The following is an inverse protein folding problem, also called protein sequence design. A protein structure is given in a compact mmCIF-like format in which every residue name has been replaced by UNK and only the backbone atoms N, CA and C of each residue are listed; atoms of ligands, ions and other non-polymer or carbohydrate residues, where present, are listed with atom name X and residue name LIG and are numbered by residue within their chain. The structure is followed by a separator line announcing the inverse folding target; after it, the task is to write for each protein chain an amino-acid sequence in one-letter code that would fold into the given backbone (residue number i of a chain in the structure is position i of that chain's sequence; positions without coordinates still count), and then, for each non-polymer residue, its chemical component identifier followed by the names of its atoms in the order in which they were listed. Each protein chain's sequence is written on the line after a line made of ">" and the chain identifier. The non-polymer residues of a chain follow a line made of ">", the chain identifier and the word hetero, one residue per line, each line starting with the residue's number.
data_IF_592944890909
#
_entry.id   IF_592944890909
#
_cell.length_a   1.000
_cell.length_b   1.000
_cell.length_c   1.000
_cell.angle_alpha   90.00
_cell.angle_beta   90.00
_cell.angle_gamma   90.00
#
_symmetry.space_group_name_H-M   'P 1'
#
loop_
_entity.id
_entity.type
_entity.pdbx_description
1 polymer ?
#
# COMPACT_ATOMS: atom_id res chain seq x y z
N UNK A 1 -17.38 -40.86 38.17
CA UNK A 1 -16.23 -39.92 37.88
C UNK A 1 -16.69 -38.68 37.31
N UNK A 2 -16.90 -37.98 37.59
CA UNK A 2 -17.15 -36.73 36.33
C UNK A 2 -16.40 -35.54 36.70
N UNK A 3 -15.80 -35.21 35.44
CA UNK A 3 -14.48 -34.35 35.08
C UNK A 3 -15.37 -33.10 34.67
N UNK A 4 -14.72 -32.22 35.60
CA UNK A 4 -15.28 -30.85 35.39
C UNK A 4 -13.82 -30.42 34.41
N UNK A 5 -14.41 -29.92 33.58
CA UNK A 5 -13.65 -28.76 32.73
C UNK A 5 -13.78 -26.83 32.42
N UNK A 6 -13.84 -26.38 33.15
CA UNK A 6 -14.20 -24.80 33.03
C UNK A 6 -13.10 -23.97 32.00
N UNK A 7 -14.01 -23.30 31.45
CA UNK A 7 -13.74 -22.72 30.20
C UNK A 7 -14.04 -20.72 31.18
N UNK A 8 -12.95 -20.45 30.95
CA UNK A 8 -12.70 -19.06 31.90
C UNK A 8 -12.73 -18.12 30.34
N UNK A 9 -13.76 -16.96 30.08
CA UNK A 9 -13.82 -16.10 29.80
C UNK A 9 -13.30 -14.71 29.79
N UNK A 10 -12.33 -14.51 28.94
CA UNK A 10 -11.52 -13.27 29.51
C UNK A 10 -12.18 -11.80 28.79
N UNK A 11 -12.17 -10.97 29.87
CA UNK A 11 -13.07 -9.75 29.14
C UNK A 11 -11.79 -9.16 27.76
N UNK A 12 -12.29 -9.26 27.09
CA UNK A 12 -12.12 -7.88 25.59
C UNK A 12 -12.66 -6.34 26.36
N UNK A 13 -11.73 -5.69 26.71
CA UNK A 13 -11.55 -3.86 27.01
C UNK A 13 -11.89 -3.28 25.79
N UNK A 14 -12.81 -2.76 25.33
CA UNK A 14 -13.22 -1.83 24.19
C UNK A 14 -11.79 -0.73 24.11
N UNK A 15 -11.20 -0.43 23.06
CA UNK A 15 -10.01 0.33 22.74
C UNK A 15 -11.45 1.83 22.31
N UNK A 16 -11.52 2.75 23.07
CA UNK A 16 -11.21 4.16 22.52
C UNK A 16 -10.21 4.69 21.51
N UNK A 17 -10.07 4.40 20.24
CA UNK A 17 -9.46 5.60 19.87
C UNK A 17 -10.11 6.64 19.24
N UNK A 18 -10.07 8.48 20.11
CA UNK A 18 -10.63 9.86 19.44
C UNK A 18 -9.39 9.67 18.10
N UNK A 19 -9.97 10.14 17.43
CA UNK A 19 -9.42 10.65 16.02
C UNK A 19 -9.62 12.04 16.10
N UNK A 20 -8.54 12.79 17.15
CA UNK A 20 -8.21 14.37 17.12
C UNK A 20 -7.34 14.57 15.80
N UNK A 21 -7.49 14.95 14.78
CA UNK A 21 -6.46 15.60 13.72
C UNK A 21 -5.79 17.08 14.88
N UNK A 22 -4.30 16.70 14.35
CA UNK A 22 -3.76 17.66 14.52
C UNK A 22 -2.80 17.63 13.58
N UNK A 23 -3.54 18.88 12.69
CA UNK A 23 -2.75 19.26 11.04
C UNK A 23 -1.77 20.12 11.97
N UNK A 24 -0.32 19.92 12.06
CA UNK A 24 0.54 20.72 12.45
C UNK A 24 0.56 21.11 10.59
N UNK A 25 0.52 22.90 10.39
CA UNK A 25 0.97 23.56 9.48
C UNK A 25 2.30 23.69 10.30
N UNK A 26 3.17 23.45 9.27
CA UNK A 26 4.72 24.24 9.23
C UNK A 26 4.65 25.58 8.34
N UNK A 27 4.66 26.52 9.30
CA UNK A 27 4.98 27.70 8.94
C UNK A 27 6.38 28.23 8.65
N UNK A 28 7.59 28.30 8.55
CA UNK A 28 8.48 28.87 8.65
C UNK A 28 8.41 30.27 9.25
N UNK A 29 8.10 30.88 10.13
CA UNK A 29 8.22 31.96 10.20
C UNK A 29 9.26 32.57 10.98
N UNK A 30 10.50 33.09 10.23
CA UNK A 30 11.77 33.74 10.45
C UNK A 30 11.41 35.22 11.05
N UNK A 31 10.84 35.49 12.50
CA UNK A 31 11.08 36.80 13.35
C UNK A 31 12.98 37.09 13.93
N UNK A 32 13.32 37.68 13.20
CA UNK A 32 14.47 38.93 13.41
C UNK A 32 14.31 38.40 15.29
N UNK A 33 15.49 38.09 15.19
CA UNK A 33 15.78 38.66 17.08
C UNK A 33 16.44 39.63 17.11
N UNK A 34 16.07 40.63 17.69
CA UNK A 34 17.30 42.15 18.20
C UNK A 34 18.03 41.64 18.80
N UNK A 35 19.57 42.56 18.43
CA UNK A 35 20.71 42.58 19.43
C UNK A 35 20.35 43.20 20.92
N UNK A 36 21.20 42.27 22.02
CA UNK A 36 21.99 43.45 23.01
C UNK A 36 22.55 42.24 23.60
N UNK A 37 23.90 43.19 23.67
CA UNK A 37 25.29 42.47 24.11
C UNK A 37 25.48 41.73 25.50
N UNK A 38 26.21 41.28 25.83
CA UNK A 38 26.78 41.03 26.76
C UNK A 38 28.42 40.54 26.52
N UNK A 39 29.45 41.21 27.51
CA UNK A 39 30.71 41.40 27.21
C UNK A 39 31.52 40.05 28.15
N UNK A 40 32.64 39.74 27.17
CA UNK A 40 33.85 39.16 27.75
C UNK A 40 33.82 37.93 28.06
N UNK A 41 34.48 36.74 27.75
CA UNK A 41 35.76 36.02 28.29
C UNK A 41 36.10 35.18 27.15
N UNK A 42 37.76 35.47 27.00
CA UNK A 42 38.75 34.77 25.87
C UNK A 42 38.53 33.27 26.68
N UNK A 43 38.83 32.27 25.90
CA UNK A 43 39.64 30.99 26.63
C UNK A 43 39.48 29.61 24.93
N UNK A 44 40.31 29.29 24.48
CA UNK A 44 40.66 28.20 23.79
C UNK A 44 39.60 27.50 22.88
N UNK A 45 40.30 28.20 21.49
CA UNK A 45 40.22 27.57 20.11
C UNK A 45 40.04 26.23 20.42
N UNK A 46 39.24 25.50 20.63
CA UNK A 46 39.46 23.81 19.47
C UNK A 46 38.73 23.77 18.71
N UNK A 47 39.60 24.04 17.31
CA UNK A 47 39.04 23.99 16.10
C UNK A 47 38.52 22.39 15.74
N UNK A 48 36.63 22.38 15.80
CA UNK A 48 35.87 21.53 15.16
C UNK A 48 36.10 21.96 14.09
N UNK A 49 37.03 21.22 13.10
CA UNK A 49 37.07 20.70 11.94
C UNK A 49 35.58 19.73 11.39
N UNK A 50 34.57 20.85 10.79
CA UNK A 50 33.00 19.71 10.46
C UNK A 50 33.84 19.59 9.43
N UNK A 51 33.85 18.22 9.43
CA UNK A 51 34.09 17.79 8.08
C UNK A 51 32.46 17.67 7.41
N UNK A 52 32.25 18.60 6.21
CA UNK A 52 31.26 18.57 5.54
C UNK A 52 31.51 17.83 4.46
N UNK A 53 31.26 16.05 4.38
CA UNK A 53 31.62 15.34 3.13
C UNK A 53 30.74 16.02 2.24
N UNK A 54 31.93 16.86 0.90
CA UNK A 54 31.82 16.74 -0.21
C UNK A 54 30.41 15.72 -0.94
N UNK A 55 29.51 16.42 -1.20
CA UNK A 55 28.48 15.71 -2.10
C UNK A 55 28.75 15.12 -3.44
N UNK A 56 29.34 13.79 -3.32
CA UNK A 56 30.23 13.55 -4.52
C UNK A 56 28.75 13.11 -5.85
N UNK A 57 28.99 14.76 -6.51
CA UNK A 57 27.86 14.54 -7.46
C UNK A 57 29.20 14.12 -8.53
N UNK A 58 29.02 12.71 -8.77
CA UNK A 58 29.98 12.37 -10.45
C UNK A 58 29.07 12.58 -11.09
N UNK A 59 29.40 13.37 -11.90
CA UNK A 59 28.78 14.01 -12.80
C UNK A 59 29.54 12.80 -14.26
N UNK A 60 29.35 11.51 -14.18
CA UNK A 60 29.46 10.60 -14.82
C UNK A 60 28.21 10.68 -15.87
N UNK A 61 28.24 10.94 -17.14
CA UNK A 61 27.15 11.12 -18.02
C UNK A 61 26.62 9.82 -18.44
N UNK A 62 25.87 9.05 -17.62
CA UNK A 62 25.49 7.92 -17.59
C UNK A 62 24.18 8.70 -18.43
N UNK A 63 24.29 8.04 -19.96
CA UNK A 63 23.07 7.76 -20.40
C UNK A 63 21.45 7.42 -19.84
N UNK A 64 20.66 8.54 -19.70
CA UNK A 64 19.25 8.39 -19.12
C UNK A 64 18.76 7.35 -19.81
N UNK A 65 19.20 5.78 -18.91
CA UNK A 65 18.42 4.53 -19.33
C UNK A 65 16.88 4.54 -18.94
N UNK A 66 16.60 4.41 -20.07
CA UNK A 66 15.05 4.30 -20.56
C UNK A 66 14.26 3.39 -19.08
N UNK A 67 13.12 4.07 -18.87
CA UNK A 67 12.35 3.11 -17.84
C UNK A 67 11.79 1.80 -18.54
N UNK A 68 12.00 1.99 -19.81
CA UNK A 68 11.61 0.67 -20.47
C UNK A 68 12.93 -0.59 -21.14
N UNK A 69 13.86 0.53 -20.90
CA UNK A 69 15.12 -0.89 -21.11
C UNK A 69 15.16 -0.89 -19.54
N UNK A 70 14.83 -0.51 -18.39
CA UNK A 70 14.98 -1.12 -16.68
C UNK A 70 14.07 -2.17 -16.80
N UNK A 71 12.99 -1.76 -17.44
CA UNK A 71 12.12 -2.99 -17.35
C UNK A 71 12.34 -4.47 -18.57
N UNK A 72 12.64 -3.82 -19.20
CA UNK A 72 13.07 -5.13 -20.44
C UNK A 72 13.91 -5.99 -20.36
N UNK A 73 15.13 -4.93 -19.36
CA UNK A 73 16.28 -6.20 -18.36
C UNK A 73 16.04 -6.29 -17.08
N UNK A 74 14.67 -6.51 -16.64
CA UNK A 74 14.30 -6.67 -15.22
C UNK A 74 14.26 -8.11 -14.69
N UNK A 75 15.54 -8.46 -13.90
CA UNK A 75 15.64 -9.71 -13.27
C UNK A 75 14.80 -10.15 -12.61
N UNK A 76 14.04 -11.22 -12.62
CA UNK A 76 13.15 -11.62 -11.35
C UNK A 76 13.59 -11.91 -9.95
N UNK A 77 13.00 -11.68 -8.87
CA UNK A 77 13.39 -11.98 -7.61
C UNK A 77 13.38 -12.92 -7.13
N UNK A 78 12.80 -13.89 -7.61
CA UNK A 78 12.16 -15.12 -6.77
C UNK A 78 12.90 -16.08 -8.16
N UNK A 79 13.84 -17.37 -7.51
CA UNK A 79 13.91 -18.34 -8.10
C UNK A 79 13.06 -19.19 -8.81
N UNK A 80 13.14 -19.86 -9.60
CA UNK A 80 12.11 -20.32 -10.24
C UNK A 80 11.95 -21.64 -9.56
N UNK A 81 10.08 -21.74 -9.58
CA UNK A 81 9.50 -23.07 -8.81
C UNK A 81 10.02 -24.21 -8.89
N UNK A 82 10.38 -24.94 -7.61
CA UNK A 82 10.92 -26.21 -7.08
C UNK A 82 10.15 -26.85 -7.57
N UNK A 83 10.73 -27.68 -8.77
CA UNK A 83 9.45 -29.21 -9.07
C UNK A 83 9.16 -29.95 -8.07
N UNK A 84 9.20 -30.10 -6.70
CA UNK A 84 8.48 -30.60 -5.79
C UNK A 84 7.46 -30.23 -5.36
N UNK A 85 7.62 -28.70 -5.85
CA UNK A 85 6.30 -28.54 -5.18
C UNK A 85 5.30 -27.77 -5.88
N UNK A 86 5.50 -28.56 -7.81
CA UNK A 86 4.38 -28.94 -8.57
C UNK A 86 4.17 -30.34 -8.12
N UNK A 87 4.34 -31.31 -7.86
CA UNK A 87 4.03 -32.36 -6.96
C UNK A 87 3.29 -32.32 -5.84
N UNK A 88 3.27 -31.43 -5.44
CA UNK A 88 2.66 -31.37 -4.29
C UNK A 88 1.00 -30.10 -4.82
N UNK A 89 0.89 -29.64 -5.94
CA UNK A 89 -0.16 -29.71 -6.43
C UNK A 89 -1.19 -30.43 -6.32
N UNK A 90 -2.51 -30.53 -6.68
CA UNK A 90 -3.67 -30.93 -6.38
C UNK A 90 -3.87 -31.29 -7.77
N UNK A 91 -3.41 -30.92 -8.56
CA UNK A 91 -3.13 -31.56 -10.19
C UNK A 91 -2.28 -31.31 -10.67
N UNK A 92 -0.96 -32.44 -10.56
CA UNK A 92 0.67 -31.62 -10.70
C UNK A 92 0.50 -32.11 -12.75
N UNK A 93 0.05 -32.54 -13.27
CA UNK A 93 0.28 -32.77 -14.66
C UNK A 93 -0.82 -31.58 -15.48
N UNK A 94 -2.11 -31.02 -14.68
CA UNK A 94 -1.87 -29.88 -15.25
C UNK A 94 -1.25 -28.31 -14.86
N UNK A 95 -0.75 -28.32 -13.90
CA UNK A 95 0.47 -27.30 -13.26
C UNK A 95 1.89 -27.76 -13.66
N UNK A 96 2.01 -28.78 -14.92
CA UNK A 96 3.58 -28.98 -15.06
C UNK A 96 3.44 -28.12 -16.59
N UNK A 97 2.30 -28.11 -17.08
CA UNK A 97 2.05 -27.56 -18.54
C UNK A 97 2.03 -26.03 -18.40
N UNK A 98 2.34 -25.19 -17.50
CA UNK A 98 2.42 -24.10 -17.39
C UNK A 98 3.71 -23.83 -16.77
N UNK A 99 4.49 -22.64 -17.42
CA UNK A 99 5.67 -22.18 -16.61
C UNK A 99 5.31 -21.22 -15.84
N UNK A 100 6.37 -20.79 -14.88
CA UNK A 100 6.36 -19.92 -13.95
C UNK A 100 6.41 -18.63 -14.67
N UNK A 101 6.42 -18.60 -15.81
CA UNK A 101 5.92 -16.80 -16.63
C UNK A 101 4.80 -16.87 -17.08
N UNK A 102 4.05 -17.89 -17.47
CA UNK A 102 2.33 -18.10 -17.51
C UNK A 102 1.40 -18.20 -15.96
N UNK A 103 2.21 -18.15 -15.09
CA UNK A 103 1.58 -18.55 -13.80
C UNK A 103 1.84 -16.83 -12.94
N UNK A 104 2.99 -16.64 -13.20
CA UNK A 104 3.52 -15.32 -12.33
C UNK A 104 3.69 -15.71 -10.91
N UNK A 105 4.20 -14.87 -9.92
CA UNK A 105 4.54 -15.23 -8.45
C UNK A 105 3.05 -14.91 -7.89
N UNK A 106 2.09 -13.87 -8.12
CA UNK A 106 0.85 -13.89 -7.50
C UNK A 106 -0.33 -13.20 -8.29
N UNK A 107 -1.49 -12.89 -7.82
CA UNK A 107 -2.16 -12.21 -8.53
C UNK A 107 -3.12 -10.89 -7.66
N UNK A 108 -3.54 -9.63 -8.21
CA UNK A 108 -4.54 -8.98 -7.66
C UNK A 108 -6.01 -9.25 -8.73
N UNK A 109 -6.87 -9.05 -7.96
CA UNK A 109 -8.46 -7.81 -8.80
C UNK A 109 -8.43 -6.84 -7.83
N UNK A 110 -8.62 -6.71 -9.40
CA UNK A 110 -9.53 -5.04 -9.81
C UNK A 110 -11.08 -4.82 -8.94
N UNK A 111 -10.41 -4.10 -8.04
CA UNK A 111 -11.70 -3.53 -7.11
C UNK A 111 -12.97 -3.23 -7.82
N UNK A 112 -12.55 -2.59 -9.10
CA UNK A 112 -13.68 -2.17 -10.37
C UNK A 112 -14.27 -3.24 -11.21
N UNK A 113 -13.19 -3.24 -11.91
CA UNK A 113 -14.08 -4.84 -13.08
C UNK A 113 -13.56 -5.95 -12.63
N UNK A 114 -13.52 -6.34 -11.31
CA UNK A 114 -12.82 -7.54 -11.12
C UNK A 114 -12.11 -8.80 -11.48
N UNK A 115 -11.27 -7.66 -12.66
CA UNK A 115 -10.46 -8.91 -13.91
C UNK A 115 -9.46 -9.01 -12.72
N UNK A 116 -8.54 -10.09 -13.19
CA UNK A 116 -7.73 -11.01 -12.78
C UNK A 116 -6.27 -10.45 -13.29
N UNK A 117 -5.54 -10.14 -12.30
CA UNK A 117 -3.74 -9.35 -13.26
C UNK A 117 -3.00 -10.44 -12.30
N UNK A 118 -2.40 -10.69 -13.38
CA UNK A 118 -0.42 -11.76 -12.98
C UNK A 118 0.38 -10.34 -12.24
N UNK A 119 0.98 -11.06 -11.73
CA UNK A 119 2.50 -10.30 -11.02
C UNK A 119 3.52 -10.97 -10.69
N UNK A 120 4.41 -10.32 -11.15
CA UNK A 120 5.81 -10.26 -11.13
C UNK A 120 6.48 -9.87 -10.58
N UNK A 121 7.60 -10.47 -9.28
CA UNK A 121 8.60 -9.88 -8.25
C UNK A 121 9.81 -9.83 -9.83
N UNK A 122 10.31 -8.62 -9.12
CA UNK A 122 11.32 -8.30 -10.01
C UNK A 122 12.35 -7.21 -9.14
N UNK A 123 13.75 -7.86 -9.43
CA UNK A 123 15.07 -7.35 -8.46
C UNK A 123 14.97 -5.53 -8.87
N UNK A 124 15.58 -4.89 -7.86
CA UNK A 124 15.88 -3.26 -8.28
C UNK A 124 14.70 -2.19 -7.52
N UNK A 125 14.80 -1.11 -7.84
CA UNK A 125 13.85 -0.36 -7.57
C UNK A 125 12.51 -0.44 -7.87
N UNK A 126 11.55 -1.15 -8.98
CA UNK A 126 10.57 -1.27 -9.42
C UNK A 126 9.57 -2.75 -9.29
N UNK A 127 9.71 -3.15 -8.37
CA UNK A 127 9.50 -4.67 -7.95
C UNK A 127 8.44 -5.24 -8.68
N UNK A 128 7.22 -4.51 -8.91
CA UNK A 128 6.32 -5.44 -9.97
C UNK A 128 5.73 -4.41 -10.88
N UNK A 129 7.19 -3.37 -11.43
CA UNK A 129 6.73 -2.36 -12.57
C UNK A 129 5.51 -1.93 -12.74
N UNK A 130 5.10 -1.36 -13.53
CA UNK A 130 2.94 -1.20 -13.58
C UNK A 130 1.97 -2.26 -13.30
N UNK A 131 1.64 -1.78 -12.11
CA UNK A 131 0.48 -2.67 -11.48
C UNK A 131 -0.95 -1.94 -11.96
N UNK A 132 -1.28 -2.40 -13.42
CA UNK A 132 -2.60 -1.55 -13.86
C UNK A 132 -3.24 -2.75 -14.64
N UNK A 133 -5.15 -2.44 -14.17
CA UNK A 133 -5.82 -3.17 -14.75
C UNK A 133 -5.38 -3.35 -15.99
N UNK A 134 -4.96 -4.62 -16.72
CA UNK A 134 -5.03 -5.18 -18.22
C UNK A 134 -6.72 -5.17 -18.63
N UNK A 135 -7.89 -4.77 -18.22
CA UNK A 135 -9.08 -4.55 -19.00
C UNK A 135 -9.61 -3.23 -18.16
N UNK A 136 -9.34 -2.26 -17.79
CA UNK A 136 -10.52 -0.71 -17.11
C UNK A 136 -8.69 -0.12 -17.06
N UNK A 137 -7.42 -0.37 -16.78
CA UNK A 137 -6.46 0.88 -17.37
C UNK A 137 -5.89 1.22 -15.76
N UNK A 138 -7.01 1.48 -14.71
CA UNK A 138 -6.97 1.75 -13.18
C UNK A 138 -5.93 0.85 -12.33
N UNK A 139 -4.81 1.88 -12.02
CA UNK A 139 -3.72 1.31 -11.07
C UNK A 139 -4.50 0.48 -9.80
N UNK A 140 -3.54 -0.33 -9.35
CA UNK A 140 -3.77 -1.05 -7.83
C UNK A 140 -4.27 0.17 -7.09
N UNK A 141 -5.21 0.15 -6.09
CA UNK A 141 -5.37 0.87 -4.92
C UNK A 141 -5.73 0.04 -4.00
N UNK A 142 -5.96 0.30 -2.89
CA UNK A 142 -5.94 0.38 -1.29
C UNK A 142 -7.45 -0.74 -1.41
N UNK A 143 -8.24 -0.88 -2.22
CA UNK A 143 -9.27 -1.61 -2.02
C UNK A 143 -9.36 -2.79 -3.48
N UNK A 144 -8.01 -2.74 -3.87
CA UNK A 144 -7.92 -3.98 -4.43
C UNK A 144 -7.35 -4.70 -3.55
N UNK A 145 -8.32 -6.93 -4.31
CA UNK A 145 -7.51 -7.47 -3.30
C UNK A 145 -6.15 -8.29 -4.17
N UNK A 146 -5.28 -8.39 -3.43
CA UNK A 146 -3.87 -9.46 -3.68
C UNK A 146 -3.86 -10.77 -3.43
N UNK A 147 -3.41 -11.46 -3.77
CA UNK A 147 -2.47 -12.80 -2.92
C UNK A 147 -1.43 -12.13 -2.07
N UNK A 148 -0.63 -13.23 -1.40
CA UNK A 148 0.01 -13.21 -0.05
C UNK A 148 1.42 -12.45 -0.75
N UNK A 149 1.81 -12.35 -2.22
CA UNK A 149 2.83 -11.72 -2.43
C UNK A 149 2.64 -10.01 -2.16
N UNK A 150 1.14 -9.47 -1.97
CA UNK A 150 0.69 -7.76 -1.85
C UNK A 150 0.07 -8.31 -0.76
N UNK A 151 0.81 -7.84 0.05
CA UNK A 151 -0.04 -7.87 1.59
C UNK A 151 -0.32 -5.84 2.37
N UNK A 152 -1.45 -5.20 1.68
CA UNK A 152 -1.70 -4.20 2.53
C UNK A 152 -0.61 -4.01 3.93
N UNK A 153 -0.03 -2.69 3.60
CA UNK A 153 0.98 -2.11 4.89
C UNK A 153 -0.07 -0.70 5.39
N UNK A 154 -0.22 -0.79 6.64
CA UNK A 154 -1.00 0.32 7.30
C UNK A 154 -0.19 1.58 7.15
N UNK A 155 -1.07 2.59 7.10
CA UNK A 155 -0.55 4.14 6.64
C UNK A 155 -0.02 4.35 8.52
N UNK A 156 0.76 4.62 8.39
CA UNK A 156 1.88 5.25 9.23
C UNK A 156 3.34 4.26 9.81
N UNK A 157 2.69 2.86 9.47
CA UNK A 157 3.38 1.93 10.33
C UNK A 157 5.10 2.28 9.09
N UNK A 158 5.87 3.07 10.05
CA UNK A 158 6.93 3.38 9.33
C UNK A 158 8.57 2.09 10.11
N UNK A 159 8.20 1.44 10.61
CA UNK A 159 8.96 0.31 11.06
C UNK A 159 8.95 -0.88 10.64
N UNK A 160 10.12 -1.65 10.13
CA UNK A 160 10.34 -2.91 9.63
C UNK A 160 11.36 -3.32 10.38
N UNK A 161 10.98 -4.94 10.23
CA UNK A 161 12.56 -5.83 10.44
C UNK A 161 13.56 -5.63 9.74
N UNK A 162 14.90 -5.38 9.77
CA UNK A 162 16.17 -5.19 8.93
C UNK A 162 15.85 -6.71 8.07
N UNK A 163 16.14 -6.49 6.71
CA UNK A 163 16.41 -7.71 5.75
C UNK A 163 17.38 -8.25 5.93
N UNK A 164 17.73 -9.30 6.12
CA UNK A 164 19.13 -10.10 6.49
C UNK A 164 20.46 -10.00 5.40
N UNK A 165 21.69 -9.45 5.68
CA UNK A 165 22.71 -9.23 4.77
C UNK A 165 22.55 -9.52 3.24
N UNK A 166 22.81 -8.97 2.62
CA UNK A 166 22.55 -9.30 0.90
C UNK A 166 20.93 -9.28 0.38
N UNK A 167 19.78 -9.20 1.05
CA UNK A 167 18.64 -8.79 1.01
C UNK A 167 18.05 -8.02 0.53
N UNK A 168 16.95 -7.93 -0.65
CA UNK A 168 16.22 -6.79 -0.87
C UNK A 168 15.24 -6.16 0.50
N UNK A 169 15.04 -5.21 0.36
CA UNK A 169 13.77 -4.62 1.31
C UNK A 169 12.30 -4.87 0.64
N UNK A 170 11.98 -5.83 1.27
CA UNK A 170 10.14 -6.66 1.08
C UNK A 170 9.65 -5.64 1.29
N UNK A 171 9.02 -4.36 1.10
CA UNK A 171 8.81 -3.29 0.93
C UNK A 171 8.33 -2.58 0.15
N UNK A 172 7.30 -2.19 -0.59
CA UNK A 172 6.88 -0.82 -1.64
C UNK A 172 5.70 -0.29 -1.50
N UNK A 173 5.41 0.98 -2.28
CA UNK A 173 4.49 1.84 -2.56
C UNK A 173 4.21 1.89 -4.15
N UNK A 174 2.71 1.93 -4.24
CA UNK A 174 2.65 2.18 -5.84
C UNK A 174 2.14 3.78 -6.38
N UNK A 175 2.73 4.21 -7.09
CA UNK A 175 1.95 5.14 -7.40
C UNK A 175 0.86 5.51 -7.93
N UNK A 176 -0.02 6.44 -7.34
CA UNK A 176 -1.43 6.62 -7.71
C UNK A 176 -1.82 7.06 -8.99
N UNK A 177 -1.05 7.89 -9.65
CA UNK A 177 -1.41 8.33 -10.67
C UNK A 177 -1.18 7.49 -12.05
N UNK A 178 -0.14 6.66 -12.11
CA UNK A 178 0.66 5.55 -12.96
C UNK A 178 0.55 4.46 -12.71
N UNK A 179 0.23 3.70 -11.64
CA UNK A 179 0.43 2.48 -10.94
C UNK A 179 1.92 1.74 -10.80
N UNK A 180 2.91 2.80 -11.40
CA UNK A 180 4.38 2.42 -10.91
C UNK A 180 4.99 2.17 -9.95
N UNK A 181 5.22 0.11 -9.11
CA UNK A 181 5.77 -0.10 -8.34
C UNK A 181 6.72 0.78 -7.77
N UNK A 182 7.40 1.05 -6.46
CA UNK A 182 8.34 1.51 -5.69
C UNK A 182 8.71 0.76 -4.82
N UNK A 183 9.81 -0.30 -4.77
CA UNK A 183 10.57 -0.16 -3.70
C UNK A 183 10.65 0.68 -2.81
N UNK A 184 10.87 0.34 -1.32
CA UNK A 184 10.89 1.46 -0.17
C UNK A 184 12.36 1.55 0.43
N UNK A 185 12.88 2.59 0.61
CA UNK A 185 14.11 2.60 0.98
C UNK A 185 14.09 2.35 2.47
N UNK A 186 15.25 1.67 3.26
CA UNK A 186 15.53 1.47 4.27
C UNK A 186 16.64 2.33 5.33
N UNK A 187 16.43 2.91 6.38
CA UNK A 187 17.51 3.19 7.51
C UNK A 187 17.49 2.48 8.45
N UNK A 188 18.17 1.59 8.57
CA UNK A 188 18.45 0.64 9.89
C UNK A 188 16.86 -0.07 9.97
N UNK A 189 15.82 0.35 10.10
CA UNK A 189 15.02 0.08 10.78
C UNK A 189 13.39 0.57 10.55
N UNK A 190 13.96 2.27 9.83
CA UNK A 190 12.64 2.79 9.49
C UNK A 190 12.86 2.56 7.77
N UNK A 191 11.52 2.33 7.41
CA UNK A 191 11.06 2.80 5.78
C UNK A 191 10.90 3.70 5.42
N UNK A 192 11.58 4.33 4.26
CA UNK A 192 11.27 5.79 3.50
C UNK A 192 10.70 5.53 2.41
N UNK A 193 9.41 6.22 2.50
CA UNK A 193 8.08 6.22 1.65
C UNK A 193 8.02 7.86 1.05
N UNK A 194 8.71 8.79 1.38
CA UNK A 194 7.95 9.99 1.45
C UNK A 194 9.30 10.73 0.37
N UNK A 195 8.93 11.74 -0.55
CA UNK A 195 9.51 12.37 -1.41
C UNK A 195 10.08 11.63 -2.35
N UNK A 196 9.68 10.65 -3.18
CA UNK A 196 9.76 9.89 -4.32
C UNK A 196 9.29 10.74 -5.06
N UNK A 197 9.71 10.88 -5.98
CA UNK A 197 9.15 11.43 -7.09
C UNK A 197 9.13 9.56 -8.05
N UNK A 198 7.68 9.73 -8.87
CA UNK A 198 7.43 8.57 -9.58
C UNK A 198 8.39 8.79 -10.69
N UNK A 199 9.39 7.59 -11.63
CA UNK A 199 10.41 7.80 -12.82
C UNK A 199 9.07 7.86 -13.98
N UNK A 200 8.02 7.03 -13.91
CA UNK A 200 6.69 6.58 -15.01
C UNK A 200 6.36 8.35 -15.11
N UNK A 201 5.59 9.10 -14.65
CA UNK A 201 4.53 10.07 -14.21
C UNK A 201 4.87 11.12 -13.85
N UNK A 202 6.15 11.82 -13.28
CA UNK A 202 6.61 13.12 -12.28
C UNK A 202 6.01 13.02 -11.14
N UNK A 203 4.95 12.21 -11.21
CA UNK A 203 4.07 12.55 -9.27
C UNK A 203 4.55 12.38 -8.13
N UNK A 204 5.38 13.20 -7.19
CA UNK A 204 5.64 12.68 -6.01
C UNK A 204 5.25 12.34 -4.60
N UNK A 205 5.23 11.70 -3.93
CA UNK A 205 4.47 10.81 -3.10
C UNK A 205 4.79 11.76 -2.04
N UNK A 206 3.63 11.98 -1.34
CA UNK A 206 3.65 12.85 -0.21
C UNK A 206 3.26 11.58 1.23
N UNK A 207 3.48 10.70 1.18
CA UNK A 207 2.97 8.98 2.09
C UNK A 207 1.31 8.91 1.46
N UNK A 208 0.51 9.42 0.72
CA UNK A 208 -0.54 8.71 0.04
C UNK A 208 -0.75 7.97 -0.66
N UNK A 209 0.72 7.46 -1.18
CA UNK A 209 0.69 6.32 -2.06
C UNK A 209 0.56 5.09 -0.83
N UNK A 210 -0.68 4.19 -1.63
CA UNK A 210 -0.94 2.68 -1.02
C UNK A 210 0.86 1.88 -1.19
N UNK A 211 0.74 1.44 0.31
CA UNK A 211 1.94 0.77 0.74
C UNK A 211 1.88 -0.94 0.97
N UNK A 212 2.46 -1.66 0.72
CA UNK A 212 2.26 -2.75 0.77
C UNK A 212 3.80 -3.32 1.24
N UNK A 213 3.93 -4.70 1.92
CA UNK A 213 4.86 -5.83 2.42
C UNK A 213 4.64 -7.36 0.90
N UNK A 214 5.65 -6.98 0.79
CA UNK A 214 6.40 -8.08 -0.32
C UNK A 214 6.38 -9.44 0.31
N UNK A 215 5.54 -10.10 0.40
CA UNK A 215 5.29 -11.69 0.79
C UNK A 215 6.27 -12.71 0.39
N UNK A 216 5.56 -14.03 0.45
CA UNK A 216 5.98 -15.36 -0.33
C UNK A 216 5.74 -15.30 -1.58
N UNK A 217 6.25 -15.82 -2.86
CA UNK A 217 5.29 -16.49 -4.03
C UNK A 217 4.98 -17.61 -3.35
N UNK A 218 5.77 -18.58 -2.93
CA UNK A 218 5.47 -20.31 -3.09
C UNK A 218 3.98 -20.72 -2.50
N UNK A 219 2.92 -20.06 -1.55
CA UNK A 219 1.64 -20.45 -1.58
C UNK A 219 0.99 -20.55 -2.81
N UNK A 220 0.99 -19.17 -3.41
CA UNK A 220 0.29 -19.03 -5.13
C UNK A 220 0.55 -20.17 -6.13
N UNK A 221 2.04 -19.90 -6.03
CA UNK A 221 2.76 -20.57 -7.62
C UNK A 221 2.60 -22.21 -7.30
N UNK A 222 2.40 -22.94 -5.94
CA UNK A 222 1.87 -23.92 -5.06
C UNK A 222 0.63 -24.80 -6.21
N UNK A 223 -0.72 -23.39 -5.70
CA UNK A 223 -1.62 -23.72 -6.02
C UNK A 223 -2.33 -22.29 -6.69
N UNK A 224 -2.22 -21.70 -7.78
CA UNK A 224 -2.85 -20.56 -8.42
C UNK A 224 -4.18 -20.17 -8.44
N UNK A 225 -4.99 -21.71 -8.56
CA UNK A 225 -6.54 -22.14 -8.61
C UNK A 225 -6.99 -21.44 -7.21
N UNK A 226 -6.04 -22.51 -6.10
CA UNK A 226 -6.89 -22.30 -4.90
C UNK A 226 -7.03 -21.32 -4.40
N UNK A 227 -5.56 -20.26 -4.13
CA UNK A 227 -5.20 -19.08 -4.01
C UNK A 227 -6.06 -18.07 -4.96
N UNK A 228 -6.16 -17.56 -6.06
CA UNK A 228 -7.31 -17.19 -7.07
C UNK A 228 -8.68 -17.02 -6.06
N UNK A 229 -8.99 -18.67 -5.52
CA UNK A 229 -10.20 -18.86 -5.05
C UNK A 229 -11.13 -18.12 -3.60
N UNK A 230 -9.83 -18.67 -2.78
CA UNK A 230 -9.62 -17.71 -1.80
C UNK A 230 -9.45 -16.15 -1.23
N UNK A 231 -9.10 -15.07 -2.19
CA UNK A 231 -8.73 -14.29 -2.73
C UNK A 231 -10.38 -13.87 -3.38
N UNK A 232 -10.86 -14.20 -4.27
CA UNK A 232 -12.19 -14.23 -4.43
C UNK A 232 -13.43 -14.37 -3.37
N UNK A 233 -13.09 -14.95 -2.80
CA UNK A 233 -13.90 -15.26 -1.23
C UNK A 233 -14.27 -14.39 -0.48
N UNK A 234 -12.76 -14.10 -0.06
CA UNK A 234 -12.34 -13.00 0.74
C UNK A 234 -12.64 -11.36 0.00
N UNK A 235 -12.34 -11.41 -0.59
CA UNK A 235 -13.37 -9.71 -1.76
C UNK A 235 -15.06 -9.98 -1.27
N UNK A 236 -15.74 -10.93 -1.67
CA UNK A 236 -16.93 -11.06 -1.60
C UNK A 236 -17.40 -11.25 -0.28
N UNK A 237 -16.48 -11.74 0.92
CA UNK A 237 -16.93 -11.44 2.09
C UNK A 237 -17.08 -10.39 2.54
N UNK A 238 -15.71 -9.19 2.56
CA UNK A 238 -15.85 -8.30 2.89
C UNK A 238 -16.89 -7.25 2.35
N UNK A 239 -17.57 -7.27 0.93
CA UNK A 239 -18.15 -6.70 0.61
C UNK A 239 -19.69 -6.69 1.09
N UNK A 240 -19.80 -7.78 1.81
CA UNK A 240 -21.32 -8.90 2.49
C UNK A 240 -21.20 -7.86 3.40
N UNK A 241 -19.98 -7.62 4.27
CA UNK A 241 -19.82 -7.28 5.47
C UNK A 241 -20.22 -5.43 5.52
N UNK A 242 -18.88 -5.19 4.20
CA UNK A 242 -19.50 -3.34 4.32
C UNK A 242 -21.29 -3.20 4.17
N UNK A 243 -22.09 -3.83 3.16
CA UNK A 243 -23.73 -4.21 3.21
C UNK A 243 -24.04 -3.97 4.35
N UNK A 244 -23.57 -4.98 5.02
CA UNK A 244 -24.37 -5.40 6.37
C UNK A 244 -24.06 -4.00 7.42
N UNK A 245 -22.59 -3.52 7.54
CA UNK A 245 -22.56 -2.93 8.43
C UNK A 245 -23.02 -1.24 8.05
N UNK A 246 -23.44 -1.22 6.74
CA UNK A 246 -24.07 0.04 5.91
C UNK A 246 -25.69 0.04 6.29
N UNK A 247 -26.26 -1.57 6.27
CA UNK A 247 -28.01 -1.60 6.63
C UNK A 247 -27.88 -1.17 8.25
N UNK A 248 -26.82 -1.78 9.30
CA UNK A 248 -26.63 -1.92 10.90
C UNK A 248 -27.21 -0.11 11.14
N UNK A 249 -26.19 0.42 10.29
CA UNK A 249 -26.06 1.64 10.79
C UNK A 249 -27.00 2.58 10.35
N UNK A 250 -27.34 2.15 9.12
CA UNK A 250 -28.92 3.31 8.53
C UNK A 250 -30.00 1.99 9.73
N UNK A 251 -30.54 1.55 10.78
CA UNK A 251 -31.21 1.12 11.03
C UNK A 251 -30.97 1.91 12.60
N UNK A 252 -29.80 2.43 12.79
CA UNK A 252 -29.64 2.79 14.38
C UNK A 252 -29.20 4.38 14.63
N UNK A 253 -29.30 4.79 12.97
CA UNK A 253 -29.27 6.07 13.15
C UNK A 253 -30.60 6.49 12.47
N UNK A 254 -31.81 6.13 11.64
CA UNK A 254 -32.21 6.42 10.80
C UNK A 254 -31.76 7.33 9.72
N UNK A 255 -30.55 7.32 8.98
CA UNK A 255 -30.31 7.84 8.04
C UNK A 255 -30.18 7.25 6.66
N UNK A 256 -31.50 8.02 5.08
CA UNK A 256 -30.66 7.42 4.38
C UNK A 256 -29.26 8.24 3.83
N UNK A 257 -28.52 6.91 3.07
CA UNK A 257 -27.83 7.36 2.66
C UNK A 257 -27.95 7.37 1.02
N UNK A 258 -28.11 8.82 0.57
CA UNK A 258 -28.35 8.61 -0.85
C UNK A 258 -27.09 8.94 -1.35
N UNK A 259 -26.60 8.33 -2.79
CA UNK A 259 -25.36 8.57 -2.68
C UNK A 259 -26.10 9.00 -4.36
N UNK A 260 -25.29 9.80 -4.73
CA UNK A 260 -25.25 11.18 -6.13
C UNK A 260 -23.60 10.90 -6.63
N UNK A 261 -23.63 9.74 -7.64
CA UNK A 261 -22.42 9.51 -8.74
C UNK A 261 -21.43 9.26 -7.29
N UNK A 262 -19.96 9.74 -7.49
CA UNK A 262 -18.97 9.51 -6.23
C UNK A 262 -19.15 9.95 -4.77
N UNK A 263 -19.90 10.49 -4.70
CA UNK A 263 -20.39 11.10 -3.46
C UNK A 263 -21.61 10.64 -3.09
N UNK A 264 -21.51 10.55 -1.36
CA UNK A 264 -22.74 9.88 -0.55
C UNK A 264 -22.59 11.20 0.31
N UNK A 265 -24.12 11.16 0.61
CA UNK A 265 -24.75 12.19 1.73
C UNK A 265 -25.66 11.49 2.72
N UNK A 266 -25.06 11.70 3.89
CA UNK A 266 -26.15 11.64 4.71
C UNK A 266 -27.71 12.56 5.27
N UNK A 267 -28.78 11.69 4.73
CA UNK A 267 -29.93 12.54 5.12
C UNK A 267 -30.92 11.42 6.31
N UNK A 268 -30.86 12.92 7.28
CA UNK A 268 -31.91 12.18 8.26
C UNK A 268 -33.24 11.80 7.80
N UNK A 269 -34.24 10.69 7.95
CA UNK A 269 -35.11 10.79 7.93
C UNK A 269 -36.20 11.46 8.06
N UNK A 270 -36.74 12.06 7.83
CA UNK A 270 -37.44 13.45 8.72
C UNK A 270 -39.46 12.44 8.40
N UNK A 271 -39.51 11.75 7.48
CA UNK A 271 -40.90 11.09 7.31
C UNK A 271 -41.32 11.82 6.26
N UNK A 272 -41.16 12.64 5.54
CA UNK A 272 -41.77 13.36 5.03
C UNK A 272 -40.75 13.36 3.43
N UNK A 273 -40.19 12.19 3.10
CA UNK A 273 -39.13 11.93 1.65
C UNK A 273 -40.19 11.70 0.41
N UNK A 274 -40.85 12.65 0.07
CA UNK A 274 -41.81 12.54 -1.09
C UNK A 274 -40.91 12.88 -2.29
N UNK A 275 -41.33 11.49 -3.73
CA UNK A 275 -40.39 11.37 -4.54
C UNK A 275 -40.37 12.47 -5.47
N UNK A 276 -40.96 13.49 -4.90
CA UNK A 276 -40.92 15.21 -6.15
C UNK A 276 -39.94 15.78 -6.05
N UNK A 277 -38.99 15.88 -5.01
CA UNK A 277 -37.74 16.53 -5.02
C UNK A 277 -36.67 16.42 -5.97
N UNK A 278 -36.71 15.82 -6.60
CA UNK A 278 -35.65 14.90 -7.86
C UNK A 278 -35.45 16.29 -8.81
N UNK A 279 -35.46 17.54 -8.62
CA UNK A 279 -35.42 18.97 -9.73
C UNK A 279 -35.18 19.89 -9.10
N UNK A 280 -34.26 20.47 -8.30
CA UNK A 280 -33.71 21.61 -8.01
C UNK A 280 -32.29 21.58 -6.71
N UNK A 281 -31.29 20.76 -6.82
CA UNK A 281 -30.20 21.36 -6.19
C UNK A 281 -29.55 22.67 -6.51
N UNK A 282 -29.36 23.73 -6.48
CA UNK A 282 -28.78 24.81 -7.54
C UNK A 282 -27.27 24.72 -6.79
N UNK A 283 -26.50 24.87 -7.46
CA UNK A 283 -25.08 24.46 -7.50
C UNK A 283 -24.71 26.05 -6.93
N UNK A 284 -24.55 25.79 -5.60
CA UNK A 284 -23.80 26.88 -4.67
C UNK A 284 -22.06 26.77 -4.75
N UNK A 285 -21.20 27.60 -5.56
CA UNK A 285 -20.59 27.65 -6.34
C UNK A 285 -19.54 27.64 -5.08
#
# INVERSE_FOLDING_TARGET
>A
MAHNLALALTQRKDSVFHSRRISGLFIPNLTEVNEKGLKRQASNSSRLSVILSPARHSKDGSRDESLQDTFDNAIPAEAPTDPSLILENKYPAIRSLRTDEDIGDGLWLCCHCRHENTIRHYRGPHPFQYLRCGRCDRGMCTDCYSSEVLTPWPMGMISAPRPAPGREVRYCHVCTNCGLSHRAEMERTTLDFYGITCSGCGTSSYGDWPRYHIGTVEPYRRDPNERWRQTWERSSALRTQDERSLAAWKDEFGYDICTWGSASILIRNSGDCSPSCIGQADLWA
#
